data_IF_640932273545
#
_entry.id   IF_640932273545
#
_cell.length_a   1.000
_cell.length_b   1.000
_cell.length_c   1.000
_cell.angle_alpha   90.00
_cell.angle_beta   90.00
_cell.angle_gamma   90.00
#
_symmetry.space_group_name_H-M   'P 1'
#
loop_
_entity.id
_entity.type
_entity.pdbx_description
1 polymer ?
#
# COMPACT_ATOMS: atom_id res chain seq x y z
N UNK A 1 8.42 -6.03 -34.15
CA UNK A 1 9.09 -5.34 -33.57
C UNK A 1 7.88 -4.86 -32.42
N UNK A 2 7.64 -6.72 -31.36
CA UNK A 2 6.51 -6.75 -31.31
C UNK A 2 6.02 -6.40 -29.88
N UNK A 3 4.92 -5.92 -29.83
CA UNK A 3 4.18 -5.20 -28.89
C UNK A 3 4.37 -5.58 -27.26
N UNK A 4 4.69 -6.82 -27.40
CA UNK A 4 5.00 -7.63 -26.33
C UNK A 4 6.08 -7.61 -25.67
N UNK A 5 6.95 -7.25 -26.33
CA UNK A 5 8.67 -6.59 -25.52
C UNK A 5 8.24 -5.51 -25.12
N UNK A 6 7.53 -4.65 -25.05
CA UNK A 6 7.45 -3.07 -24.56
C UNK A 6 6.71 -3.29 -23.46
N UNK A 7 5.23 -4.08 -23.31
CA UNK A 7 4.56 -4.65 -22.48
C UNK A 7 5.88 -5.57 -21.10
N UNK A 8 6.45 -6.62 -21.60
CA UNK A 8 7.13 -7.19 -20.71
C UNK A 8 8.32 -6.13 -19.72
N UNK A 9 8.88 -5.21 -20.61
CA UNK A 9 9.66 -4.34 -19.51
C UNK A 9 9.19 -3.79 -18.84
N UNK A 10 7.48 -3.50 -18.62
CA UNK A 10 6.96 -3.03 -17.39
C UNK A 10 7.01 -3.61 -16.26
N UNK A 11 6.86 -5.20 -16.18
CA UNK A 11 6.74 -6.13 -15.37
C UNK A 11 7.51 -6.77 -15.17
N UNK A 12 8.72 -7.12 -15.64
CA UNK A 12 10.03 -7.58 -15.10
C UNK A 12 11.22 -6.44 -14.40
N UNK A 13 11.99 -6.23 -13.22
CA UNK A 13 12.83 -5.85 -12.98
C UNK A 13 13.96 -5.29 -14.55
N UNK A 14 15.03 -4.83 -14.70
CA UNK A 14 16.04 -4.44 -15.23
C UNK A 14 16.64 -5.31 -15.91
N UNK A 15 17.03 -6.69 -15.37
CA UNK A 15 17.71 -8.04 -15.44
C UNK A 15 16.44 -8.96 -16.05
N UNK A 16 15.22 -8.33 -16.06
CA UNK A 16 13.79 -9.18 -16.59
C UNK A 16 13.61 -10.17 -16.07
N UNK A 17 13.51 -10.44 -14.77
CA UNK A 17 12.98 -11.13 -13.72
C UNK A 17 11.84 -10.34 -13.19
N UNK A 18 10.26 -11.21 -13.02
CA UNK A 18 9.31 -11.36 -11.96
C UNK A 18 9.59 -10.76 -10.54
N UNK A 19 10.37 -11.81 -10.08
CA UNK A 19 10.79 -11.92 -9.09
C UNK A 19 12.08 -12.70 -8.43
N UNK A 20 12.95 -12.18 -7.72
CA UNK A 20 13.87 -12.42 -7.26
C UNK A 20 14.04 -12.91 -5.68
N UNK A 21 14.47 -13.50 -5.06
CA UNK A 21 14.85 -13.65 -3.65
C UNK A 21 16.28 -14.51 -3.26
N UNK A 22 17.10 -14.05 -2.39
CA UNK A 22 18.41 -14.52 -2.18
C UNK A 22 18.12 -14.95 -0.22
N UNK A 23 18.82 -15.56 0.17
CA UNK A 23 18.96 -15.95 1.24
C UNK A 23 19.67 -17.30 1.99
N UNK A 24 20.65 -17.16 3.08
CA UNK A 24 20.68 -18.34 3.91
C UNK A 24 19.89 -19.20 3.94
N UNK A 25 20.00 -20.45 3.39
CA UNK A 25 19.11 -21.84 4.20
C UNK A 25 18.97 -22.19 5.52
N UNK A 26 17.53 -22.75 6.47
CA UNK A 26 17.94 -22.38 7.36
C UNK A 26 19.04 -23.51 8.28
N UNK A 27 19.33 -23.76 9.42
CA UNK A 27 19.92 -25.48 9.54
C UNK A 27 19.00 -26.32 9.32
N UNK A 28 19.96 -27.35 8.99
CA UNK A 28 21.59 -27.63 9.13
C UNK A 28 22.16 -27.67 7.76
N UNK A 29 21.64 -27.13 6.80
CA UNK A 29 22.33 -26.93 5.37
C UNK A 29 23.55 -25.55 5.86
N UNK A 30 22.53 -24.44 5.42
CA UNK A 30 23.29 -22.95 5.89
C UNK A 30 24.15 -23.04 4.43
N UNK A 31 23.48 -23.79 3.42
CA UNK A 31 23.93 -22.98 1.99
C UNK A 31 23.21 -21.89 1.75
N UNK A 32 23.99 -20.95 0.76
CA UNK A 32 23.51 -19.82 0.55
C UNK A 32 22.42 -20.14 -1.39
N UNK A 33 21.31 -19.58 -0.91
CA UNK A 33 20.28 -20.02 -1.93
C UNK A 33 20.24 -18.96 -2.53
N UNK A 34 19.01 -18.73 -3.81
CA UNK A 34 18.78 -18.05 -5.20
C UNK A 34 17.74 -18.43 -5.53
N UNK A 35 16.28 -18.02 -5.73
CA UNK A 35 15.83 -18.03 -6.53
C UNK A 35 15.20 -16.50 -7.49
N UNK A 36 15.12 -16.99 -8.45
CA UNK A 36 14.72 -15.97 -9.68
C UNK A 36 13.40 -16.75 -10.73
N UNK A 37 12.51 -15.94 -10.70
CA UNK A 37 11.40 -16.30 -11.62
C UNK A 37 11.38 -15.37 -12.73
N UNK A 38 11.45 -15.55 -13.97
CA UNK A 38 11.46 -14.85 -15.13
C UNK A 38 10.10 -15.00 -16.10
N UNK A 39 10.06 -14.54 -16.91
CA UNK A 39 8.33 -14.13 -17.31
C UNK A 39 7.78 -15.81 -17.92
N UNK A 40 9.32 -17.01 -17.88
CA UNK A 40 8.39 -17.94 -18.85
C UNK A 40 9.46 -19.21 -17.79
N UNK A 41 10.13 -19.14 -16.93
CA UNK A 41 11.13 -19.89 -15.91
C UNK A 41 11.28 -19.54 -14.95
N UNK A 42 11.24 -20.81 -13.64
CA UNK A 42 11.71 -20.49 -12.31
C UNK A 42 13.40 -21.33 -12.74
N UNK A 43 14.38 -20.44 -11.61
CA UNK A 43 15.63 -20.78 -11.89
C UNK A 43 16.07 -20.51 -10.24
N UNK A 44 16.17 -21.75 -9.92
CA UNK A 44 16.95 -21.60 -8.19
C UNK A 44 18.54 -22.37 -8.43
N UNK A 45 19.41 -21.74 -7.38
CA UNK A 45 20.27 -22.14 -7.47
C UNK A 45 21.07 -21.97 -5.91
N UNK A 46 21.85 -22.86 -5.89
CA UNK A 46 22.65 -23.10 -4.61
C UNK A 46 23.96 -23.06 -4.51
N UNK A 47 24.71 -22.40 -3.62
CA UNK A 47 25.60 -22.57 -3.17
C UNK A 47 26.29 -22.90 -1.70
N UNK A 48 26.97 -24.30 -1.82
CA UNK A 48 27.14 -24.85 -0.92
C UNK A 48 28.30 -24.44 0.20
N UNK A 49 27.95 -24.05 1.09
CA UNK A 49 28.75 -23.20 2.27
C UNK A 49 29.47 -24.44 3.47
N UNK A 50 30.95 -24.54 3.04
CA UNK A 50 31.59 -25.63 3.74
C UNK A 50 32.72 -24.93 4.82
N UNK A 51 33.09 -25.34 5.92
CA UNK A 51 33.86 -25.38 6.83
C UNK A 51 35.63 -25.30 6.41
N UNK A 52 35.50 -26.20 5.52
CA UNK A 52 37.27 -26.25 4.81
C UNK A 52 37.12 -26.06 3.06
N UNK A 53 37.86 -24.49 3.43
CA UNK A 53 38.63 -23.89 2.39
C UNK A 53 38.98 -24.08 0.90
N UNK A 54 39.04 -25.77 1.22
CA UNK A 54 40.00 -26.75 -0.32
C UNK A 54 38.75 -26.92 -0.58
N UNK A 55 37.72 -27.24 -0.11
CA UNK A 55 36.46 -28.10 -0.95
C UNK A 55 35.43 -27.33 -1.63
N UNK A 56 35.08 -26.18 -0.67
CA UNK A 56 34.49 -25.23 -1.21
C UNK A 56 34.80 -24.31 -2.38
N UNK A 57 36.17 -24.18 -3.12
CA UNK A 57 36.72 -23.50 -3.83
C UNK A 57 36.51 -24.26 -5.19
N UNK A 58 36.34 -25.57 -4.93
CA UNK A 58 36.14 -26.56 -6.24
C UNK A 58 34.65 -27.01 -6.23
N UNK A 59 33.75 -26.66 -5.48
CA UNK A 59 32.15 -26.90 -5.36
C UNK A 59 31.73 -26.02 -5.97
N UNK A 60 30.96 -26.29 -7.53
CA UNK A 60 30.23 -25.06 -8.80
C UNK A 60 29.01 -25.15 -7.60
N UNK A 61 28.48 -24.06 -8.54
CA UNK A 61 27.07 -23.97 -8.07
C UNK A 61 26.22 -24.65 -8.57
N UNK A 62 24.92 -25.18 -7.60
CA UNK A 62 24.16 -26.20 -8.69
C UNK A 62 23.07 -24.97 -8.37
N UNK A 63 23.03 -26.03 -10.16
CA UNK A 63 21.37 -24.85 -10.53
C UNK A 63 20.25 -25.90 -11.52
N UNK A 64 18.80 -25.29 -11.11
CA UNK A 64 17.82 -25.51 -11.64
C UNK A 64 16.93 -25.22 -12.41
N UNK A 65 16.97 -25.09 -13.80
CA UNK A 65 16.36 -23.86 -14.80
C UNK A 65 14.98 -24.84 -15.63
N UNK A 66 13.93 -24.12 -15.32
CA UNK A 66 12.62 -25.35 -15.26
C UNK A 66 11.39 -24.03 -16.07
N UNK A 67 10.85 -24.27 -16.85
CA UNK A 67 9.79 -23.77 -17.53
C UNK A 67 8.79 -23.42 -16.08
N UNK A 68 7.89 -22.60 -16.47
CA UNK A 68 6.94 -22.92 -15.43
C UNK A 68 5.40 -23.73 -15.05
N UNK A 69 5.46 -24.46 -16.67
CA UNK A 69 4.90 -26.05 -16.65
C UNK A 69 5.43 -26.84 -16.23
N UNK A 70 6.86 -27.06 -16.02
CA UNK A 70 7.73 -28.26 -15.72
C UNK A 70 7.65 -27.86 -13.85
N UNK A 71 8.12 -26.74 -13.62
CA UNK A 71 8.36 -26.64 -12.28
C UNK A 71 6.61 -26.50 -11.48
N UNK A 72 5.60 -26.44 -12.06
CA UNK A 72 4.37 -26.80 -11.56
C UNK A 72 4.24 -28.10 -11.09
N UNK A 73 4.62 -29.10 -12.00
CA UNK A 73 4.80 -30.42 -11.62
C UNK A 73 6.41 -31.12 -10.96
N UNK A 74 7.14 -30.45 -10.25
CA UNK A 74 8.24 -30.84 -9.81
C UNK A 74 8.46 -30.63 -8.31
N UNK A 75 7.37 -31.41 -7.70
CA UNK A 75 7.60 -31.83 -6.08
C UNK A 75 9.13 -31.40 -5.72
N UNK A 76 9.77 -31.38 -5.97
CA UNK A 76 11.44 -31.84 -5.86
C UNK A 76 11.83 -30.26 -6.01
N UNK A 77 11.98 -29.52 -6.64
CA UNK A 77 12.15 -27.95 -6.80
C UNK A 77 11.27 -27.55 -5.65
N UNK A 78 10.22 -27.44 -5.97
CA UNK A 78 9.43 -27.09 -5.03
C UNK A 78 9.59 -26.86 -3.36
N UNK A 79 9.98 -28.73 -2.94
CA UNK A 79 10.26 -28.61 -1.66
C UNK A 79 11.65 -27.96 -1.14
N UNK A 80 12.63 -28.08 -2.10
CA UNK A 80 14.06 -27.43 -2.54
C UNK A 80 13.68 -25.84 -1.53
N UNK A 81 12.69 -24.92 -2.71
CA UNK A 81 12.55 -23.58 -2.26
C UNK A 81 11.24 -23.54 -1.27
N UNK A 82 10.83 -24.62 -0.70
CA UNK A 82 9.88 -24.76 0.58
C UNK A 82 10.80 -24.63 1.95
N UNK A 83 11.94 -25.58 1.16
CA UNK A 83 13.03 -25.93 2.45
C UNK A 83 13.66 -24.35 2.86
N UNK A 84 13.90 -23.80 1.86
CA UNK A 84 15.12 -22.80 1.58
C UNK A 84 14.49 -21.08 2.35
N UNK A 85 13.60 -21.02 1.66
CA UNK A 85 12.59 -19.74 1.24
C UNK A 85 11.29 -20.13 2.60
N UNK A 86 10.69 -21.17 3.23
CA UNK A 86 9.61 -20.79 3.71
C UNK A 86 8.10 -20.90 2.68
N UNK A 87 7.17 -21.28 3.12
CA UNK A 87 5.80 -21.41 2.62
C UNK A 87 5.55 -20.44 1.93
N UNK A 88 5.42 -19.10 2.26
CA UNK A 88 5.17 -17.89 1.77
C UNK A 88 5.49 -17.58 0.59
N UNK A 89 6.97 -17.66 0.37
CA UNK A 89 7.61 -17.56 -0.89
C UNK A 89 7.33 -18.62 -1.90
N UNK A 90 7.21 -20.15 -1.49
CA UNK A 90 6.78 -21.11 -2.90
C UNK A 90 5.53 -20.39 -3.26
N UNK A 91 4.49 -20.55 -2.50
CA UNK A 91 3.12 -19.70 -3.03
C UNK A 91 3.13 -18.59 -3.36
N UNK A 92 4.37 -17.82 -3.40
CA UNK A 92 4.04 -16.60 -4.35
C UNK A 92 4.55 -16.82 -5.45
N UNK A 93 5.69 -17.77 -5.93
CA UNK A 93 6.21 -18.38 -7.08
C UNK A 93 5.34 -19.27 -7.33
N UNK A 94 4.47 -20.01 -7.05
CA UNK A 94 3.90 -21.00 -7.62
C UNK A 94 2.03 -19.98 -8.24
N UNK A 95 2.26 -18.93 -7.81
CA UNK A 95 1.36 -17.88 -8.13
C UNK A 95 1.71 -17.12 -9.13
N UNK A 96 2.55 -16.79 -9.23
CA UNK A 96 3.65 -15.91 -10.66
C UNK A 96 3.49 -17.36 -11.90
N UNK A 97 3.63 -18.30 -11.55
CA UNK A 97 3.94 -19.56 -13.01
C UNK A 97 2.22 -19.79 -12.86
N UNK A 98 1.05 -19.02 -12.31
CA UNK A 98 -0.23 -19.88 -12.75
C UNK A 98 -0.48 -18.10 -13.54
N UNK A 99 0.78 -17.20 -13.65
CA UNK A 99 0.57 -15.92 -14.24
C UNK A 99 -0.25 -14.48 -13.29
N UNK A 100 -0.12 -15.02 -12.08
CA UNK A 100 -0.92 -14.09 -11.13
C UNK A 100 0.44 -13.62 -10.51
N UNK A 101 0.35 -12.66 -11.83
CA UNK A 101 1.44 -11.52 -11.30
C UNK A 101 0.72 -9.61 -10.39
N UNK A 102 1.62 -9.53 -9.39
CA UNK A 102 1.30 -8.42 -8.52
C UNK A 102 1.12 -7.26 -9.69
N UNK A 103 -0.50 -7.11 -10.32
CA UNK A 103 -0.24 -5.81 -11.15
C UNK A 103 -0.41 -4.40 -10.85
N UNK A 104 -0.64 -3.96 -9.44
CA UNK A 104 -0.80 -2.70 -8.73
C UNK A 104 -0.05 -2.23 -8.84
N UNK A 105 1.55 -2.83 -7.80
CA UNK A 105 2.80 -1.79 -7.74
C UNK A 105 3.77 -1.73 -9.01
N UNK A 106 3.56 -2.53 -10.18
CA UNK A 106 3.87 -2.48 -11.48
C UNK A 106 3.04 -1.13 -12.05
N UNK A 107 2.02 -0.90 -12.08
CA UNK A 107 1.67 0.42 -12.62
C UNK A 107 2.64 1.64 -12.49
N UNK A 108 2.01 2.67 -13.37
CA UNK A 108 3.06 3.76 -12.95
C UNK A 108 2.84 4.50 -11.76
N UNK A 109 3.15 5.39 -11.17
CA UNK A 109 2.82 5.81 -10.08
C UNK A 109 1.58 6.78 -10.45
N UNK A 110 1.72 7.45 -11.64
CA UNK A 110 0.20 8.63 -11.92
C UNK A 110 -0.65 7.66 -12.23
N UNK A 111 -0.98 6.66 -12.48
CA UNK A 111 -2.09 5.75 -12.47
C UNK A 111 -2.38 5.06 -11.31
N UNK A 112 -1.86 4.81 -10.39
CA UNK A 112 -1.45 4.37 -8.99
C UNK A 112 -2.03 5.60 -7.96
N UNK A 113 -1.71 6.73 -8.23
CA UNK A 113 -2.10 8.27 -7.91
C UNK A 113 -3.67 8.43 -8.22
N UNK A 114 -3.75 8.32 -9.82
CA UNK A 114 -5.04 8.11 -9.92
C UNK A 114 -6.32 7.29 -9.12
N UNK A 115 -5.85 6.00 -9.01
CA UNK A 115 -6.93 5.07 -8.34
C UNK A 115 -6.67 5.14 -6.76
N UNK A 116 -5.58 5.41 -5.94
CA UNK A 116 -5.60 6.32 -4.51
C UNK A 116 -6.43 7.12 -4.67
N UNK A 117 -6.73 8.35 -5.85
CA UNK A 117 -7.41 9.38 -5.25
C UNK A 117 -9.33 9.14 -5.53
N UNK A 118 -9.52 8.16 -5.68
CA UNK A 118 -10.98 7.13 -5.27
C UNK A 118 -11.16 6.14 -4.23
N UNK A 119 -10.02 6.21 -3.67
CA UNK A 119 -9.92 5.27 -2.41
C UNK A 119 -9.92 6.23 -1.23
N UNK A 120 -11.34 5.67 -0.22
CA UNK A 120 -11.53 6.35 1.12
C UNK A 120 -10.45 6.47 1.97
N UNK A 121 -9.86 7.71 2.97
CA UNK A 121 -9.52 8.28 3.17
C UNK A 121 -8.23 7.14 4.43
N UNK A 122 -9.65 6.41 4.78
CA UNK A 122 -9.02 5.46 5.87
C UNK A 122 -8.57 4.04 5.22
N UNK A 123 -8.59 3.68 4.14
CA UNK A 123 -8.03 2.76 3.31
C UNK A 123 -6.74 3.60 2.10
N UNK A 124 -6.20 4.14 1.99
CA UNK A 124 -5.20 5.37 2.14
C UNK A 124 -4.20 4.92 3.10
N UNK A 125 -5.02 5.22 4.23
CA UNK A 125 -3.81 4.46 5.09
C UNK A 125 -3.45 2.90 5.56
N UNK A 126 -4.36 2.47 5.21
CA UNK A 126 -4.30 0.68 5.21
C UNK A 126 -3.44 0.44 4.03
N UNK A 127 -3.38 0.83 3.03
CA UNK A 127 -2.82 0.50 1.67
C UNK A 127 -1.28 0.99 2.01
N UNK A 128 -1.27 2.32 2.70
CA UNK A 128 0.39 2.68 2.99
C UNK A 128 1.02 1.66 3.76
N UNK A 129 0.49 0.75 4.93
CA UNK A 129 1.20 -0.45 5.36
C UNK A 129 1.64 -1.41 4.58
N UNK A 130 1.36 -2.02 2.83
CA UNK A 130 1.11 -2.91 2.11
C UNK A 130 2.85 -3.25 2.33
N UNK A 131 3.38 -2.06 1.47
CA UNK A 131 4.78 -2.33 0.97
C UNK A 131 5.47 -0.98 1.14
N UNK A 132 7.14 -0.69 1.17
CA UNK A 132 7.79 0.75 1.23
C UNK A 132 7.37 1.15 -0.12
N UNK A 133 6.66 0.69 -1.05
CA UNK A 133 6.30 1.77 -2.69
C UNK A 133 5.39 2.63 -2.22
N UNK A 134 4.22 1.57 -1.70
CA UNK A 134 2.84 2.36 -1.76
C UNK A 134 2.81 3.51 -0.31
N UNK A 135 3.91 2.98 0.59
CA UNK A 135 4.10 3.74 1.79
C UNK A 135 4.70 5.13 1.44
N UNK A 136 5.66 5.10 0.35
CA UNK A 136 5.91 6.33 -0.34
C UNK A 136 5.01 6.73 -1.33
N UNK A 137 3.99 6.33 -2.10
CA UNK A 137 3.16 7.04 -2.79
C UNK A 137 1.82 7.43 -1.97
N UNK A 138 1.55 6.99 -1.11
CA UNK A 138 0.75 7.18 0.31
C UNK A 138 1.17 8.85 0.90
N UNK A 139 2.38 8.85 1.00
CA UNK A 139 3.14 9.81 1.98
C UNK A 139 3.50 10.70 0.66
N UNK A 140 3.35 11.03 -0.29
CA UNK A 140 3.83 12.07 -1.35
C UNK A 140 2.89 12.93 -1.15
N UNK A 141 3.12 14.17 -1.02
CA UNK A 141 2.63 15.38 -0.29
C UNK A 141 1.53 15.76 -2.05
N UNK A 142 2.33 15.99 -3.11
CA UNK A 142 1.85 15.67 -4.79
C UNK A 142 -0.19 14.88 -4.01
N UNK A 143 -0.07 13.48 -3.81
CA UNK A 143 -1.33 13.17 -3.98
C UNK A 143 -2.40 14.32 -2.65
N UNK A 144 -1.36 14.51 -1.30
CA UNK A 144 -2.57 14.94 -0.94
C UNK A 144 -3.26 16.28 -1.11
N UNK A 145 -2.25 17.24 -1.50
CA UNK A 145 -2.91 18.70 -2.65
C UNK A 145 -4.04 17.88 -3.13
N UNK A 146 -3.55 16.98 -4.26
CA UNK A 146 -4.66 16.49 -5.08
C UNK A 146 -6.37 16.23 -4.66
N UNK A 147 -5.88 15.43 -3.21
CA UNK A 147 -7.02 15.04 -1.80
C UNK A 147 -7.62 16.89 -1.79
N UNK A 148 -7.25 17.04 -1.10
CA UNK A 148 -7.27 18.36 -0.77
C UNK A 148 -8.02 19.27 -2.01
N UNK A 149 -7.44 19.62 -2.76
CA UNK A 149 -7.80 20.51 -4.51
C UNK A 149 -9.68 19.27 -4.90
N UNK A 150 -9.42 18.34 -4.52
CA UNK A 150 -10.76 17.25 -4.73
C UNK A 150 -11.88 18.27 -3.85
N UNK A 151 -11.78 18.15 -2.53
CA UNK A 151 -12.19 18.74 -1.76
C UNK A 151 -13.09 20.19 -1.86
N UNK A 152 -11.84 21.03 -1.37
CA UNK A 152 -12.07 22.38 -1.36
C UNK A 152 -10.94 23.08 -2.57
N UNK A 153 -11.18 24.70 -3.01
CA UNK A 153 -10.69 25.59 -3.04
C UNK A 153 -9.18 25.75 -2.44
N UNK A 154 -8.02 25.32 -3.52
CA UNK A 154 -6.83 25.81 -2.53
C UNK A 154 -6.28 27.29 -3.05
N UNK A 155 -6.58 28.22 -1.79
CA UNK A 155 -5.93 29.64 -2.03
C UNK A 155 -4.39 29.65 -1.72
N UNK A 156 -3.85 30.60 -1.91
CA UNK A 156 -2.48 31.24 -2.17
C UNK A 156 -1.95 30.92 -0.27
N UNK A 157 -2.74 31.10 0.88
CA UNK A 157 -2.11 31.70 1.96
C UNK A 157 -2.19 29.93 2.15
N UNK A 158 -3.00 28.66 1.68
CA UNK A 158 -3.13 27.56 1.93
C UNK A 158 -2.28 27.10 1.56
N UNK A 159 -1.47 26.93 0.02
CA UNK A 159 -0.47 26.52 -0.23
C UNK A 159 0.66 27.08 0.12
N UNK A 160 1.14 28.09 0.57
CA UNK A 160 2.33 28.73 1.63
C UNK A 160 2.30 28.16 2.79
N UNK A 161 1.54 27.93 3.26
CA UNK A 161 1.36 27.28 4.85
C UNK A 161 1.74 25.58 4.38
N UNK A 162 1.04 25.03 3.30
CA UNK A 162 1.51 23.50 2.88
C UNK A 162 2.64 23.71 2.18
N UNK A 163 3.95 24.35 2.21
CA UNK A 163 5.25 24.30 1.41
C UNK A 163 6.41 24.21 3.33
N UNK A 164 5.33 24.77 4.25
CA UNK A 164 6.18 24.47 5.72
C UNK A 164 6.04 23.35 6.12
N UNK A 165 4.53 23.48 6.27
CA UNK A 165 3.62 21.90 7.18
C UNK A 165 3.63 20.45 6.33
N UNK A 166 3.30 20.61 5.00
CA UNK A 166 3.23 19.60 4.04
C UNK A 166 1.09 19.30 3.82
N UNK A 167 0.96 18.78 2.89
CA UNK A 167 -0.45 19.07 2.71
C UNK A 167 -0.78 17.99 3.45
N UNK A 168 -0.52 16.50 3.79
CA UNK A 168 -0.74 15.69 4.72
C UNK A 168 -1.04 16.32 6.37
N UNK A 169 0.36 16.79 6.69
CA UNK A 169 -0.35 17.35 8.21
C UNK A 169 -0.89 18.50 8.08
N UNK A 170 -1.74 19.05 7.27
CA UNK A 170 -2.72 20.49 7.30
C UNK A 170 -3.73 19.31 6.85
N UNK A 171 -3.66 18.21 5.97
CA UNK A 171 -5.38 17.55 6.27
C UNK A 171 -6.19 16.75 7.60
N UNK A 172 -4.51 16.42 8.37
CA UNK A 172 -5.01 16.06 9.61
C UNK A 172 -5.45 17.20 10.60
N UNK A 173 -4.46 18.18 10.02
CA UNK A 173 -4.71 19.21 11.41
C UNK A 173 -6.18 20.28 11.01
N UNK A 174 -6.45 20.36 10.08
CA UNK A 174 -7.88 20.94 9.18
C UNK A 174 -8.62 20.06 9.83
N UNK A 175 -9.04 18.58 9.90
CA UNK A 175 -9.42 17.98 9.92
C UNK A 175 -10.00 17.92 11.54
N UNK A 176 -9.38 17.92 12.47
CA UNK A 176 -9.26 18.82 13.56
C UNK A 176 -10.04 19.99 13.90
N UNK A 177 -9.85 20.83 13.81
CA UNK A 177 -10.12 21.99 13.91
C UNK A 177 -11.96 22.00 12.83
N UNK A 178 -12.14 21.32 12.17
CA UNK A 178 -13.14 20.72 11.55
C UNK A 178 -13.94 20.02 12.50
N UNK A 179 -13.72 19.16 13.44
CA UNK A 179 -14.41 18.71 14.07
C UNK A 179 -14.62 19.40 15.62
N UNK A 180 -13.79 20.47 15.86
CA UNK A 180 -13.67 21.23 17.01
C UNK A 180 -15.08 22.30 16.27
N UNK A 181 -15.25 22.75 15.19
CA UNK A 181 -15.94 23.72 14.71
C UNK A 181 -17.65 22.97 14.94
N UNK A 182 -17.47 21.70 14.76
CA UNK A 182 -18.56 20.84 14.48
C UNK A 182 -19.18 20.14 15.59
N UNK A 183 -18.67 20.25 16.73
CA UNK A 183 -18.85 20.33 18.57
C UNK A 183 -19.41 21.25 19.27
N UNK A 184 -18.39 23.06 18.69
CA UNK A 184 -19.10 23.70 19.01
C UNK A 184 -20.19 24.16 18.51
N UNK A 185 -21.11 23.75 17.29
CA UNK A 185 -22.30 24.19 16.68
C UNK A 185 -23.39 23.74 17.36
N UNK A 186 -22.71 21.93 17.48
CA UNK A 186 -23.79 21.20 18.16
C UNK A 186 -23.90 21.52 20.05
N UNK A 187 -22.96 22.11 20.54
CA UNK A 187 -22.94 22.45 21.72
C UNK A 187 -24.00 23.91 21.80
N UNK A 188 -24.07 24.42 20.28
CA UNK A 188 -24.45 26.27 20.62
C UNK A 188 -26.14 25.84 20.33
N UNK A 189 -26.15 24.69 19.68
CA UNK A 189 -27.54 24.46 19.08
C UNK A 189 -28.62 23.50 20.29
N UNK A 190 -27.85 23.30 21.15
CA UNK A 190 -28.36 22.71 21.75
C UNK A 190 -28.60 23.70 23.65
N UNK A 191 -28.22 24.59 23.13
CA UNK A 191 -27.94 26.01 24.59
C UNK A 191 -29.09 26.78 23.58
N UNK A 192 -29.72 26.83 22.40
CA UNK A 192 -30.81 27.44 21.95
C UNK A 192 -32.05 26.64 22.04
N UNK A 193 -32.30 25.40 21.97
CA UNK A 193 -33.64 25.05 21.95
C UNK A 193 -33.99 24.80 23.38
N UNK A 194 -33.43 24.94 24.80
CA UNK A 194 -34.22 25.02 25.93
C UNK A 194 -34.76 26.40 26.24
N UNK A 195 -34.05 27.66 25.41
CA UNK A 195 -34.16 29.06 25.75
C UNK A 195 -35.33 29.29 25.08
N UNK A 196 -35.68 29.01 23.50
CA UNK A 196 -36.71 29.16 22.75
C UNK A 196 -38.20 28.70 23.07
N UNK A 197 -38.09 27.77 23.67
CA UNK A 197 -39.56 27.05 24.08
C UNK A 197 -39.54 27.75 25.43
N UNK A 198 -39.11 27.85 26.23
CA UNK A 198 -38.89 28.68 27.47
C UNK A 198 -39.49 29.90 27.21
N UNK A 199 -39.06 30.84 26.02
CA UNK A 199 -39.31 32.16 25.75
C UNK A 199 -40.77 31.95 24.93
N UNK A 200 -41.45 31.38 24.48
CA UNK A 200 -42.67 31.07 23.56
C UNK A 200 -44.00 30.64 24.23
N UNK A 201 -43.53 30.06 25.32
CA UNK A 201 -44.47 29.81 26.86
C UNK A 201 -44.68 31.24 27.56
N UNK A 202 -43.68 31.57 27.73
CA UNK A 202 -44.05 33.35 28.56
C UNK A 202 -44.66 34.27 27.64
N UNK A 203 -44.72 34.38 26.21
CA UNK A 203 -45.11 35.58 25.82
C UNK A 203 -46.51 35.03 25.43
N UNK A 204 -46.98 33.51 25.44
CA UNK A 204 -48.16 33.22 25.28
C UNK A 204 -49.47 33.04 26.55
N UNK A 205 -48.80 33.07 27.73
CA UNK A 205 -49.43 33.25 28.86
C UNK A 205 -49.71 34.24 29.14
N UNK A 206 -48.90 36.08 28.62
CA UNK A 206 -49.54 36.98 28.64
C UNK A 206 -50.66 37.91 27.97
N UNK A 207 -50.43 36.90 26.75
CA UNK A 207 -51.72 37.59 25.69
C UNK A 207 -52.89 36.96 26.36
N UNK A 208 -52.98 35.49 26.86
CA UNK A 208 -54.33 34.77 26.88
C UNK A 208 -54.62 35.39 28.65
N UNK A 209 -53.92 36.29 29.32
CA UNK A 209 -54.95 36.73 30.57
C UNK A 209 -55.57 37.60 30.47
N UNK A 210 -55.14 38.57 29.68
CA UNK A 210 -55.07 39.58 29.24
C UNK A 210 -56.60 39.77 28.07
N UNK A 211 -56.82 38.73 28.05
CA UNK A 211 -57.80 38.69 26.71
C UNK A 211 -59.62 38.21 27.79
N UNK A 212 -59.33 38.60 28.81
CA UNK A 212 -60.35 37.76 29.63
C UNK A 212 -61.37 38.38 30.86
N UNK A 213 -60.53 39.81 31.06
CA UNK A 213 -61.28 41.56 31.82
C UNK A 213 -61.75 42.36 30.87
#
# INVERSE_FOLDING_TARGET
MDAYSDISSRWTDEEGNLFEYSAQAPPPSKDFCQVVVTLSQVIFRWWKITHRNSESQRLRPGEIKECHEDFLLDDRTQNMILLAFGQSTLDYIINLCHGHVDCLPRLPESVIKKILLNVELEDIARVSLLNKFFHKICNDDDLWKSLFGSATTITDDLEDLAKDQGWKKLFFSNKLQIQMQLQRKRKTEAEKTPKEEGKKFAHNYHDEVLSKH
#
